data_IF_457264019140
#
_entry.id   IF_457264019140
#
_cell.length_a   1.000
_cell.length_b   1.000
_cell.length_c   1.000
_cell.angle_alpha   90.00
_cell.angle_beta   90.00
_cell.angle_gamma   90.00
#
_symmetry.space_group_name_H-M   'P 1'
#
loop_
_entity.id
_entity.type
_entity.pdbx_description
1 polymer ?
#
# COMPACT_ATOMS: atom_id res chain seq x y z
N UNK A 1 -10.07 -15.72 -13.99
CA UNK A 1 -8.86 -15.12 -13.59
C UNK A 1 -7.94 -14.03 -14.53
N UNK A 2 -7.80 -12.90 -13.77
CA UNK A 2 -7.02 -11.67 -14.25
C UNK A 2 -5.92 -12.29 -14.52
N UNK A 3 -5.09 -12.25 -15.70
CA UNK A 3 -3.58 -12.58 -15.89
C UNK A 3 -3.28 -11.33 -16.11
N UNK A 4 -1.99 -11.29 -14.77
CA UNK A 4 -0.83 -9.80 -15.21
C UNK A 4 0.18 -10.73 -16.13
N UNK A 5 0.57 -9.73 -16.92
CA UNK A 5 1.81 -9.73 -18.10
C UNK A 5 2.97 -9.04 -17.14
N UNK A 6 4.17 -9.89 -17.20
CA UNK A 6 5.59 -9.27 -16.62
C UNK A 6 6.43 -9.24 -17.68
N UNK A 7 7.39 -8.18 -17.57
CA UNK A 7 8.33 -8.75 -18.45
C UNK A 7 9.56 -9.64 -18.08
N UNK A 8 10.08 -10.31 -19.04
CA UNK A 8 11.51 -11.13 -18.86
C UNK A 8 12.41 -11.01 -17.74
N UNK A 9 12.45 -9.67 -17.74
CA UNK A 9 13.45 -9.00 -17.08
C UNK A 9 13.63 -8.82 -15.59
N UNK A 10 11.67 -8.81 -15.15
CA UNK A 10 11.35 -8.76 -13.46
C UNK A 10 11.36 -10.34 -13.45
N UNK A 11 10.68 -11.41 -14.60
CA UNK A 11 10.52 -12.65 -14.05
C UNK A 11 12.25 -12.92 -13.58
N UNK A 12 13.25 -12.84 -14.36
CA UNK A 12 14.40 -13.47 -14.00
C UNK A 12 14.78 -12.90 -12.35
N UNK A 13 14.30 -11.81 -12.52
CA UNK A 13 14.51 -10.91 -10.73
C UNK A 13 14.08 -11.93 -10.11
N UNK A 14 12.51 -12.27 -10.22
CA UNK A 14 11.80 -13.08 -9.28
C UNK A 14 12.20 -14.33 -9.06
N UNK A 15 12.70 -15.10 -9.99
CA UNK A 15 13.27 -16.49 -10.10
C UNK A 15 14.64 -16.60 -9.10
N UNK A 16 15.67 -15.60 -9.65
CA UNK A 16 16.57 -15.13 -8.79
C UNK A 16 16.15 -14.98 -6.89
N UNK A 17 15.31 -14.19 -6.63
CA UNK A 17 15.06 -13.86 -5.34
C UNK A 17 14.41 -14.88 -4.63
N UNK A 18 13.74 -15.97 -5.05
CA UNK A 18 12.62 -16.77 -4.65
C UNK A 18 13.45 -17.93 -3.69
N UNK A 19 15.09 -17.92 -3.85
CA UNK A 19 15.47 -18.93 -3.10
C UNK A 19 15.74 -18.23 -1.49
N UNK A 20 16.35 -16.61 -1.63
CA UNK A 20 15.74 -16.06 -0.83
C UNK A 20 14.92 -16.06 0.58
N UNK A 21 14.07 -16.19 -0.57
CA UNK A 21 12.27 -15.89 0.62
C UNK A 21 12.27 -16.90 1.33
N UNK A 22 12.46 -18.70 0.22
CA UNK A 22 12.34 -19.58 1.08
C UNK A 22 13.34 -20.36 2.08
N UNK A 23 14.08 -19.38 1.57
CA UNK A 23 15.12 -19.40 3.09
C UNK A 23 14.70 -18.96 4.51
N UNK A 24 13.92 -17.64 4.01
CA UNK A 24 13.83 -17.02 5.28
C UNK A 24 11.99 -17.64 6.25
N UNK A 25 11.40 -17.65 5.18
CA UNK A 25 10.20 -18.76 5.87
C UNK A 25 10.26 -20.21 5.90
N UNK A 26 11.31 -20.66 5.73
CA UNK A 26 11.74 -22.01 5.79
C UNK A 26 10.78 -23.04 4.83
N UNK A 27 10.42 -22.58 3.99
CA UNK A 27 9.56 -23.29 3.44
C UNK A 27 9.94 -23.40 1.72
N UNK A 28 8.92 -24.35 1.14
CA UNK A 28 8.98 -24.74 -0.73
C UNK A 28 7.87 -24.23 -0.76
N UNK A 29 8.13 -23.25 -1.58
CA UNK A 29 6.37 -22.27 -2.70
C UNK A 29 6.91 -22.85 -4.30
N UNK A 30 5.37 -23.05 -4.48
CA UNK A 30 5.65 -22.61 -5.87
C UNK A 30 5.73 -21.29 -6.24
N UNK A 31 6.06 -21.17 -7.85
CA UNK A 31 6.37 -19.85 -8.14
C UNK A 31 4.90 -18.85 -8.54
N UNK A 32 3.76 -19.72 -8.55
CA UNK A 32 2.54 -18.68 -8.29
C UNK A 32 2.12 -18.12 -7.21
N UNK A 33 2.27 -18.48 -6.05
CA UNK A 33 2.00 -18.39 -5.03
C UNK A 33 2.82 -17.78 -4.54
N UNK A 34 4.33 -17.74 -4.39
CA UNK A 34 5.68 -16.86 -4.09
C UNK A 34 5.11 -15.39 -4.59
N UNK A 35 4.50 -15.67 -5.95
CA UNK A 35 4.45 -13.94 -6.30
C UNK A 35 3.31 -13.48 -5.95
N UNK A 36 2.63 -13.74 -5.58
CA UNK A 36 1.19 -13.70 -4.95
C UNK A 36 1.30 -13.45 -3.22
N UNK A 37 2.60 -14.14 -2.37
CA UNK A 37 2.73 -13.49 -1.47
C UNK A 37 3.78 -12.22 -1.68
N UNK A 38 4.73 -12.38 -2.96
CA UNK A 38 5.21 -10.76 -2.66
C UNK A 38 3.92 -9.62 -3.26
N UNK A 39 3.04 -9.57 -3.96
CA UNK A 39 2.66 -8.85 -4.27
C UNK A 39 2.02 -7.95 -2.89
N UNK A 40 1.46 -9.53 -2.26
CA UNK A 40 0.24 -8.99 -1.33
C UNK A 40 1.33 -8.44 0.21
N UNK A 41 2.17 -8.70 0.18
CA UNK A 41 2.86 -8.22 1.72
C UNK A 41 4.11 -7.41 1.47
N UNK A 42 4.74 -7.11 0.20
CA UNK A 42 5.83 -6.53 0.28
C UNK A 42 5.27 -5.14 0.07
N UNK A 43 3.45 -4.72 -0.69
CA UNK A 43 3.40 -3.46 -0.51
C UNK A 43 3.23 -3.12 1.08
N UNK A 44 2.56 -3.72 1.58
CA UNK A 44 2.33 -3.40 3.32
C UNK A 44 3.53 -3.62 4.12
N UNK A 45 4.46 -4.28 3.47
CA UNK A 45 5.92 -3.96 4.04
C UNK A 45 6.61 -3.20 4.16
N UNK A 46 7.11 -2.50 2.94
CA UNK A 46 7.33 -1.82 2.34
C UNK A 46 6.96 -0.24 2.55
N UNK A 47 5.38 0.28 2.12
CA UNK A 47 4.97 1.45 3.10
C UNK A 47 4.86 1.21 4.38
N UNK A 48 5.00 0.25 5.49
CA UNK A 48 4.99 -0.02 7.04
C UNK A 48 6.55 0.43 7.23
N UNK A 49 7.33 -0.34 6.84
CA UNK A 49 8.37 -0.10 7.33
C UNK A 49 9.23 0.97 6.75
N UNK A 50 8.94 1.25 5.53
CA UNK A 50 9.66 2.69 4.33
C UNK A 50 8.84 4.14 4.90
N UNK A 51 7.75 4.10 5.21
CA UNK A 51 6.97 5.27 5.57
C UNK A 51 6.91 5.45 6.97
N UNK A 52 6.52 4.39 7.36
CA UNK A 52 6.19 4.63 9.00
C UNK A 52 7.50 5.29 9.73
N UNK A 53 8.65 5.18 8.96
CA UNK A 53 10.10 5.85 9.41
C UNK A 53 10.64 7.37 9.31
N UNK A 54 9.85 7.44 7.98
CA UNK A 54 10.11 8.42 6.87
C UNK A 54 8.91 10.11 7.43
N UNK A 55 10.06 11.15 7.87
CA UNK A 55 9.62 12.34 7.83
C UNK A 55 8.89 12.77 6.61
N UNK A 56 7.83 13.91 6.93
CA UNK A 56 7.07 14.52 5.81
C UNK A 56 7.52 15.08 4.86
N UNK A 57 8.61 15.91 4.61
CA UNK A 57 9.55 16.03 3.71
C UNK A 57 9.84 15.39 3.06
N UNK A 58 11.09 14.19 3.39
CA UNK A 58 11.25 12.80 2.63
C UNK A 58 10.13 12.19 1.91
N UNK A 59 8.86 11.96 2.69
CA UNK A 59 7.76 11.57 1.72
C UNK A 59 7.02 12.20 0.36
N UNK A 60 6.94 13.77 0.84
CA UNK A 60 6.54 14.49 -0.40
C UNK A 60 7.57 14.19 -1.45
N UNK A 61 9.20 14.42 -1.57
CA UNK A 61 10.16 14.14 -2.50
C UNK A 61 9.87 12.85 -2.99
N UNK A 62 9.59 11.75 -2.95
CA UNK A 62 9.77 10.41 -2.88
C UNK A 62 8.32 10.51 -3.74
N UNK A 63 7.15 11.05 -3.52
CA UNK A 63 6.39 11.32 -3.97
C UNK A 63 6.29 12.24 -5.50
N UNK A 64 6.82 13.40 -5.19
CA UNK A 64 7.14 14.12 -6.58
C UNK A 64 8.14 13.24 -7.45
N UNK A 65 9.41 12.72 -7.09
CA UNK A 65 10.26 11.74 -7.73
C UNK A 65 9.41 10.48 -8.38
N UNK A 66 8.55 10.04 -7.97
CA UNK A 66 7.30 9.07 -8.76
C UNK A 66 6.85 9.63 -9.63
N UNK A 67 6.16 10.56 -9.23
CA UNK A 67 4.98 11.56 -10.43
C UNK A 67 5.98 11.90 -11.55
N UNK A 68 7.40 12.07 -11.25
CA UNK A 68 8.00 12.39 -12.61
C UNK A 68 8.29 11.52 -13.66
N UNK A 69 8.06 10.60 -13.13
CA UNK A 69 7.88 9.05 -13.81
C UNK A 69 7.00 8.44 -14.55
N UNK A 70 5.77 8.73 -13.48
CA UNK A 70 4.51 8.33 -13.85
C UNK A 70 2.80 8.88 -13.33
N UNK A 71 3.26 10.07 -14.19
CA UNK A 71 2.10 11.44 -13.50
C UNK A 71 1.18 10.94 -13.66
N UNK A 72 0.20 10.51 -14.44
CA UNK A 72 -1.02 9.91 -14.40
C UNK A 72 -1.52 9.20 -13.58
N UNK A 73 -0.74 7.72 -13.30
CA UNK A 73 -1.09 7.25 -12.17
C UNK A 73 -0.61 7.49 -10.82
N UNK A 74 0.29 8.49 -10.61
CA UNK A 74 0.35 8.88 -9.01
C UNK A 74 -0.90 10.12 -8.88
N UNK A 75 -0.66 10.66 -9.44
CA UNK A 75 -1.36 11.92 -9.27
C UNK A 75 -2.94 11.93 -9.03
N UNK A 76 -3.66 10.69 -10.20
CA UNK A 76 -4.82 10.62 -10.11
C UNK A 76 -5.33 9.14 -8.51
N UNK A 77 -4.15 8.45 -8.40
CA UNK A 77 -3.96 7.84 -7.03
C UNK A 77 -4.30 8.85 -5.69
N UNK A 78 -3.20 9.88 -5.94
CA UNK A 78 -2.68 10.86 -4.75
C UNK A 78 -4.22 12.02 -4.61
N UNK A 79 -5.01 12.03 -5.66
CA UNK A 79 -6.41 12.50 -5.38
C UNK A 79 -7.36 12.20 -4.91
N UNK A 80 -7.36 10.73 -5.51
CA UNK A 80 -8.73 9.51 -4.95
C UNK A 80 -8.34 9.59 -3.42
N UNK A 81 -7.24 9.25 -3.20
CA UNK A 81 -6.46 9.14 -1.25
C UNK A 81 -6.98 10.14 -0.66
N UNK A 82 -6.58 10.91 -0.79
CA UNK A 82 -6.46 12.49 -0.28
C UNK A 82 -8.24 13.10 -0.16
N UNK A 83 -9.56 12.72 -1.03
CA UNK A 83 -10.65 12.94 -1.34
C UNK A 83 -11.01 11.37 -0.20
N UNK A 84 -10.69 10.27 0.06
CA UNK A 84 -10.71 9.67 0.81
C UNK A 84 -10.67 9.93 2.45
N UNK A 85 -9.21 10.51 2.75
CA UNK A 85 -9.06 10.87 3.82
C UNK A 85 -9.72 11.88 4.54
N UNK A 86 -9.89 12.84 3.29
CA UNK A 86 -10.78 14.07 3.86
C UNK A 86 -11.99 13.39 4.60
N UNK A 87 -12.79 12.27 3.71
CA UNK A 87 -13.98 11.93 4.48
C UNK A 87 -14.10 11.03 5.46
N UNK A 88 -12.85 10.51 5.77
CA UNK A 88 -12.78 9.56 6.69
C UNK A 88 -12.37 10.47 8.05
N UNK A 89 -11.30 11.93 8.17
CA UNK A 89 -11.10 12.72 8.86
C UNK A 89 -12.81 13.49 9.34
N UNK A 90 -13.45 14.27 8.33
CA UNK A 90 -14.78 14.04 8.51
C UNK A 90 -15.74 13.34 9.81
N UNK A 91 -15.72 11.80 9.06
CA UNK A 91 -16.80 11.21 9.75
C UNK A 91 -15.76 10.77 11.39
N UNK A 92 -14.20 10.70 11.49
CA UNK A 92 -14.05 11.34 12.61
C UNK A 92 -14.42 12.21 13.66
N UNK A 93 -14.84 13.48 12.99
CA UNK A 93 -14.79 14.57 13.24
C UNK A 93 -16.38 14.32 13.94
N UNK A 94 -17.21 14.33 12.99
CA UNK A 94 -18.70 13.65 13.28
C UNK A 94 -18.65 12.91 14.51
N UNK A 95 -18.14 11.77 14.48
CA UNK A 95 -18.09 10.64 15.55
C UNK A 95 -17.71 11.63 16.93
N UNK A 96 -16.57 12.15 17.04
CA UNK A 96 -16.23 13.01 17.96
C UNK A 96 -17.14 14.28 18.54
N UNK A 97 -17.79 15.12 17.74
CA UNK A 97 -18.79 16.03 18.05
C UNK A 97 -19.74 15.20 18.64
N UNK A 98 -20.90 14.11 17.83
CA UNK A 98 -21.86 13.24 18.66
C UNK A 98 -21.35 12.82 20.18
N UNK A 99 -20.01 12.33 20.27
CA UNK A 99 -19.51 11.67 21.77
C UNK A 99 -19.52 12.63 22.32
N UNK A 100 -18.82 14.51 21.98
CA UNK A 100 -18.85 15.11 23.11
C UNK A 100 -20.21 15.89 23.18
N UNK A 101 -21.25 15.81 22.36
CA UNK A 101 -22.55 16.32 22.67
C UNK A 101 -23.33 15.34 23.14
N UNK A 102 -22.84 14.23 23.18
CA UNK A 102 -23.72 12.96 24.08
C UNK A 102 -24.58 12.35 23.61
N UNK A 103 -24.76 12.71 22.08
CA UNK A 103 -25.77 11.80 21.13
C UNK A 103 -25.11 9.75 21.73
N UNK A 104 -25.65 9.39 22.17
CA UNK A 104 -25.72 8.02 21.71
C UNK A 104 -26.79 7.38 20.58
N UNK A 105 -26.17 6.53 19.98
CA UNK A 105 -26.87 5.71 19.01
C UNK A 105 -27.82 5.24 19.54
N UNK A 106 -28.74 5.84 18.41
CA UNK A 106 -30.28 5.05 18.81
C UNK A 106 -30.36 4.31 17.88
N UNK A 107 -30.12 2.72 18.23
CA UNK A 107 -29.95 1.60 17.39
C UNK A 107 -30.68 0.79 18.48
N UNK A 108 -31.50 0.55 18.60
CA UNK A 108 -32.40 -0.62 18.94
C UNK A 108 -32.60 -1.51 17.70
#
# INVERSE_FOLDING_TARGET
MATVEISDKVYDQLVAFKPVVESILEVSLDFDKYVEILLRLAPDFVLSDVLGHADPPSLIQTIEELAHRNPKPVYSFLAEELLAGRQMVEAQKRADVKKRLGFKDMTE
#
